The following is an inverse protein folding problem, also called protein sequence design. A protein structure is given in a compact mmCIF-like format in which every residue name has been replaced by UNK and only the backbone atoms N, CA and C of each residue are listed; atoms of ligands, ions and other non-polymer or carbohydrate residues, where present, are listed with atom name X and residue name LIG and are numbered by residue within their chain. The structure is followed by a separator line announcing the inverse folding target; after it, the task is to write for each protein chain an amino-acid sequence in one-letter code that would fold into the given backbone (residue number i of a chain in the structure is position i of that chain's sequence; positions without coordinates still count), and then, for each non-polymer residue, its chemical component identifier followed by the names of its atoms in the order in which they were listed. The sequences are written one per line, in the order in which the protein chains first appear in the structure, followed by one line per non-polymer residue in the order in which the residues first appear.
data_IF_594477389632
#
_entry.id   IF_594477389632
#
_cell.length_a   1.000
_cell.length_b   1.000
_cell.length_c   1.000
_cell.angle_alpha   90.00
_cell.angle_beta   90.00
_cell.angle_gamma   90.00
#
_symmetry.space_group_name_H-M   'P 1'
#
loop_
_entity.id
_entity.type
_entity.pdbx_description
1 polymer ?
#
# COMPACT_ATOMS: atom_id res chain seq x y z
N UNK A 1 10.76 -6.95 -8.39
CA UNK A 1 11.62 -7.46 -7.16
C UNK A 1 10.57 -9.09 -7.04
N UNK A 2 10.46 -10.40 -6.94
CA UNK A 2 9.58 -10.93 -6.30
C UNK A 2 10.37 -11.29 -5.16
N UNK A 3 9.11 -11.53 -3.99
CA UNK A 3 9.76 -12.32 -2.92
C UNK A 3 8.73 -12.88 -2.68
N UNK A 4 9.27 -14.49 -2.21
CA UNK A 4 8.54 -15.89 -1.90
C UNK A 4 9.18 -15.77 -0.19
N UNK A 5 7.81 -15.74 0.97
CA UNK A 5 8.61 -15.47 2.03
C UNK A 5 8.12 -16.77 3.05
N UNK A 6 7.21 -17.65 2.28
CA UNK A 6 6.88 -18.97 3.27
C UNK A 6 6.47 -19.68 1.52
N UNK A 7 6.66 -20.91 1.37
CA UNK A 7 6.67 -21.81 0.37
C UNK A 7 5.05 -22.90 0.60
N UNK A 8 4.96 -22.65 2.21
CA UNK A 8 3.40 -23.28 2.49
C UNK A 8 3.04 -22.09 3.14
N UNK A 9 1.40 -22.47 2.38
CA UNK A 9 0.29 -21.91 2.46
C UNK A 9 -0.30 -21.60 3.53
N UNK A 10 -0.50 -22.46 4.48
CA UNK A 10 -0.87 -22.53 5.84
C UNK A 10 -0.45 -21.81 6.65
N UNK A 11 1.16 -21.46 6.34
CA UNK A 11 2.06 -20.27 7.51
C UNK A 11 1.66 -18.98 6.90
N UNK A 12 0.79 -18.17 7.05
CA UNK A 12 0.55 -16.64 7.20
C UNK A 12 2.37 -16.30 7.98
N UNK A 13 2.82 -14.82 7.37
CA UNK A 13 3.62 -14.28 8.17
C UNK A 13 3.06 -12.59 8.36
N UNK A 14 3.11 -12.17 9.62
CA UNK A 14 2.61 -11.54 9.82
C UNK A 14 3.12 -9.94 9.62
N UNK A 15 1.97 -8.91 9.60
CA UNK A 15 2.31 -7.85 8.48
C UNK A 15 3.92 -7.15 9.28
N UNK A 16 4.10 -7.59 10.16
CA UNK A 16 5.62 -6.70 10.72
C UNK A 16 6.93 -7.47 10.35
N UNK A 17 6.57 -8.78 10.25
CA UNK A 17 7.59 -9.38 9.11
C UNK A 17 7.56 -9.05 7.79
N UNK A 18 6.10 -9.28 6.91
CA UNK A 18 5.82 -8.30 5.82
C UNK A 18 6.76 -6.92 5.94
N UNK A 19 6.34 -5.90 6.31
CA UNK A 19 6.67 -4.71 6.33
C UNK A 19 8.47 -4.63 6.27
N UNK A 20 9.08 -5.45 7.45
CA UNK A 20 10.27 -5.23 7.23
C UNK A 20 11.21 -5.48 6.21
N UNK A 21 10.25 -6.87 5.48
CA UNK A 21 10.85 -7.21 3.95
C UNK A 21 10.42 -6.19 3.05
N UNK A 22 9.44 -5.65 3.04
CA UNK A 22 9.24 -4.55 2.05
C UNK A 22 9.90 -3.46 2.06
N UNK A 23 11.08 -2.69 3.37
CA UNK A 23 11.34 -2.05 3.69
C UNK A 23 12.57 -2.18 3.25
N UNK A 24 13.52 -3.57 2.88
CA UNK A 24 14.55 -3.98 2.10
C UNK A 24 14.22 -3.69 0.90
N UNK A 25 13.19 -3.98 0.52
CA UNK A 25 12.86 -3.81 -1.34
C UNK A 25 12.56 -2.26 -1.44
N UNK A 26 12.28 -1.49 -0.56
CA UNK A 26 12.47 0.03 -1.14
C UNK A 26 13.38 0.31 -0.83
N UNK A 27 14.76 -0.14 -0.12
CA UNK A 27 15.85 0.69 0.15
C UNK A 27 16.44 0.11 -0.52
N UNK A 28 16.41 -0.94 -1.52
CA UNK A 28 16.80 -1.43 -3.40
C UNK A 28 16.22 -0.65 -4.48
N UNK A 29 14.99 -0.44 -4.41
CA UNK A 29 14.40 0.43 -5.99
C UNK A 29 14.17 1.51 -5.28
N UNK A 30 14.38 2.45 -4.53
CA UNK A 30 14.09 3.85 -3.76
C UNK A 30 12.85 4.92 -4.15
N UNK A 31 11.73 3.66 -4.31
CA UNK A 31 10.57 4.39 -4.52
C UNK A 31 10.10 5.69 -3.95
N UNK A 32 9.23 6.80 -5.39
CA UNK A 32 8.64 7.68 -4.17
C UNK A 32 7.53 7.65 -3.78
N UNK A 33 6.87 6.69 -3.83
CA UNK A 33 5.86 5.96 -3.63
C UNK A 33 5.10 4.94 -3.58
N UNK A 34 4.42 4.55 -2.61
CA UNK A 34 4.22 2.68 -2.36
C UNK A 34 2.70 2.84 -2.06
N UNK A 35 2.22 2.00 -2.88
CA UNK A 35 0.50 1.59 -2.83
C UNK A 35 0.59 0.20 -2.03
N UNK A 36 -0.31 0.07 -0.74
CA UNK A 36 -0.53 -0.98 -0.63
C UNK A 36 -2.01 -1.31 -0.25
N UNK A 37 -2.89 -2.43 -0.13
CA UNK A 37 -4.11 -2.99 0.39
C UNK A 37 -4.25 -2.38 0.79
N UNK A 38 -5.74 -1.42 1.81
CA UNK A 38 -6.25 -1.21 3.12
C UNK A 38 -6.28 -2.58 4.57
N UNK A 39 -6.90 -3.48 3.71
CA UNK A 39 -6.15 -4.62 4.25
C UNK A 39 -6.01 -6.34 3.81
N UNK A 40 -5.27 -7.16 4.24
CA UNK A 40 -5.54 -8.94 3.29
C UNK A 40 -6.73 -8.90 3.94
N UNK A 41 -7.95 -9.29 3.07
CA UNK A 41 -9.00 -10.77 3.58
C UNK A 41 -8.84 -11.53 4.45
N UNK A 42 -7.51 -12.45 4.28
CA UNK A 42 -7.30 -13.70 4.99
C UNK A 42 -6.87 -13.42 6.42
N UNK A 43 -6.49 -12.23 6.63
CA UNK A 43 -6.31 -11.99 8.48
C UNK A 43 -6.78 -10.94 9.16
N UNK A 44 -7.17 -10.45 7.95
CA UNK A 44 -7.89 -9.00 8.23
C UNK A 44 -7.25 -7.52 9.12
N UNK A 45 -5.81 -8.48 9.51
CA UNK A 45 -5.14 -7.05 10.37
C UNK A 45 -5.17 -5.65 10.23
N UNK A 46 -4.97 -4.89 9.03
CA UNK A 46 -4.87 -4.00 8.45
C UNK A 46 -3.56 -2.73 8.81
N UNK A 47 -2.73 -3.58 8.72
CA UNK A 47 -1.62 -3.01 9.60
C UNK A 47 0.09 -3.13 8.88
N UNK A 48 0.03 -3.84 7.92
CA UNK A 48 1.21 -3.73 6.74
C UNK A 48 1.34 -2.34 6.11
N UNK A 49 0.81 -1.71 5.39
CA UNK A 49 1.18 -0.20 5.67
C UNK A 49 1.29 0.72 6.22
N UNK A 50 0.59 0.88 7.47
CA UNK A 50 1.09 1.49 8.36
C UNK A 50 2.07 1.38 9.31
N UNK A 51 2.74 -0.07 9.65
CA UNK A 51 3.85 -0.17 10.08
C UNK A 51 5.03 0.11 8.97
N UNK A 52 4.76 -0.53 7.45
CA UNK A 52 6.18 -0.20 6.98
C UNK A 52 6.25 1.53 6.86
N UNK A 53 5.28 2.21 7.23
CA UNK A 53 5.19 3.63 6.86
C UNK A 53 6.53 4.29 8.29
N UNK A 54 5.64 3.63 9.52
CA UNK A 54 6.51 3.45 10.81
C UNK A 54 8.07 3.26 10.97
N UNK A 55 8.44 2.37 10.41
CA UNK A 55 9.60 1.93 9.63
C UNK A 55 10.76 2.49 8.86
N UNK A 56 9.91 3.13 8.28
CA UNK A 56 10.78 3.97 7.30
C UNK A 56 10.74 5.42 7.77
N UNK A 57 9.93 5.59 8.12
CA UNK A 57 9.97 7.48 9.32
C UNK A 57 9.06 7.91 7.53
N UNK A 58 8.40 7.80 6.94
CA UNK A 58 7.38 8.14 5.73
C UNK A 58 6.33 8.60 5.84
N UNK A 59 5.56 9.70 5.71
CA UNK A 59 4.37 10.17 5.58
C UNK A 59 3.39 9.08 5.37
N UNK A 60 1.89 8.79 5.43
CA UNK A 60 1.11 7.60 5.32
C UNK A 60 -0.16 8.33 4.89
N UNK A 61 -1.13 7.80 4.03
CA UNK A 61 -2.20 8.56 3.93
C UNK A 61 -3.14 6.76 3.65
N UNK A 62 -3.80 6.37 4.94
CA UNK A 62 -4.87 5.04 4.93
C UNK A 62 -5.95 5.29 4.29
N UNK A 63 -6.36 4.37 3.85
CA UNK A 63 -8.08 4.84 3.37
C UNK A 63 -8.25 5.05 2.31
N UNK A 64 -7.13 5.59 1.26
CA UNK A 64 -7.36 6.36 0.02
C UNK A 64 -8.56 6.01 -0.89
N UNK A 65 -9.64 6.31 -0.95
CA UNK A 65 -10.45 6.74 -1.99
C UNK A 65 -10.34 7.59 -3.37
N UNK A 66 -9.31 8.54 -3.14
CA UNK A 66 -9.28 9.35 -4.04
C UNK A 66 -7.05 10.09 -4.00
N UNK A 67 -6.84 9.82 -4.98
CA UNK A 67 -5.23 9.95 -5.09
C UNK A 67 -4.48 10.83 -5.98
N UNK A 68 -4.14 12.12 -5.92
CA UNK A 68 -4.25 13.18 -6.58
C UNK A 68 -2.35 13.55 -6.50
N UNK A 69 -1.41 13.47 -7.59
CA UNK A 69 0.21 13.83 -6.83
C UNK A 69 0.53 15.17 -7.14
N UNK A 70 0.89 15.86 -6.51
CA UNK A 70 0.93 17.11 -6.48
C UNK A 70 2.69 17.88 -6.03
N UNK A 71 3.27 17.38 -7.13
CA UNK A 71 4.48 18.01 -6.99
C UNK A 71 5.61 16.87 -5.79
N UNK A 72 5.89 17.31 -4.81
CA UNK A 72 6.50 17.08 -4.09
C UNK A 72 5.44 16.31 -2.71
N UNK A 73 3.98 16.66 -2.90
CA UNK A 73 2.90 16.29 -2.07
C UNK A 73 1.84 15.07 -2.90
N UNK A 74 1.48 14.23 -1.96
CA UNK A 74 0.34 13.86 -2.49
C UNK A 74 -1.60 14.52 -1.74
N UNK A 75 -2.26 14.55 -2.42
CA UNK A 75 -3.24 14.89 -1.91
C UNK A 75 -3.90 13.61 -1.79
N UNK A 76 -4.73 13.31 -0.95
CA UNK A 76 -5.59 12.24 -0.55
C UNK A 76 -6.79 12.24 0.16
N UNK A 77 -7.77 11.81 -0.49
CA UNK A 77 -9.04 11.57 -0.10
C UNK A 77 -9.45 10.23 0.84
N UNK A 78 -9.27 10.03 1.82
CA UNK A 78 -9.54 9.29 3.08
C UNK A 78 -11.17 8.55 3.07
N UNK A 79 -11.50 7.56 3.45
CA UNK A 79 -12.48 7.12 4.26
C UNK A 79 -12.03 7.21 5.84
N UNK A 80 -13.28 7.74 6.79
CA UNK A 80 -12.81 8.08 8.01
C UNK A 80 -14.99 7.52 8.66
N UNK A 81 -14.94 7.12 9.92
CA UNK A 81 -16.63 7.25 10.36
C UNK A 81 -17.18 7.94 10.15
N UNK A 82 -16.80 9.32 10.28
CA UNK A 82 -17.64 10.22 10.03
C UNK A 82 -18.07 10.72 8.22
N UNK A 83 -17.69 9.99 7.21
CA UNK A 83 -17.59 10.10 6.18
C UNK A 83 -16.01 10.87 5.51
N UNK A 84 -15.82 11.70 4.45
CA UNK A 84 -14.18 11.78 3.85
C UNK A 84 -13.56 12.69 4.01
N UNK A 85 -12.41 12.47 4.61
CA UNK A 85 -11.53 13.58 4.86
C UNK A 85 -10.44 13.52 3.82
N UNK A 86 -9.81 15.17 3.26
CA UNK A 86 -9.19 15.28 2.80
C UNK A 86 -7.70 15.23 3.22
N UNK A 87 -6.01 15.31 3.16
CA UNK A 87 -5.03 15.33 3.88
C UNK A 87 -4.30 15.22 2.47
N UNK A 88 -3.03 16.30 2.74
CA UNK A 88 -1.65 16.29 1.86
C UNK A 88 -0.71 16.12 2.68
N UNK A 89 0.00 15.10 1.93
CA UNK A 89 0.81 14.30 2.54
C UNK A 89 2.52 14.58 2.08
N UNK A 90 3.41 14.72 2.45
CA UNK A 90 4.68 14.80 1.49
C UNK A 90 5.23 13.29 1.45
N UNK A 91 5.83 13.14 -0.08
CA UNK A 91 6.62 12.30 -0.57
C UNK A 91 8.03 12.29 0.27
N UNK A 92 8.86 10.80 -0.49
CA UNK A 92 8.13 9.54 -0.35
C UNK A 92 6.82 9.27 1.11
N UNK A 93 5.77 8.70 0.35
CA UNK A 93 4.86 8.29 0.77
C UNK A 93 4.40 6.93 1.43
N UNK A 94 3.49 6.13 2.07
CA UNK A 94 3.06 4.94 2.32
C UNK A 94 1.33 5.50 1.95
N UNK A 95 0.53 5.00 0.43
CA UNK A 95 -0.76 4.88 0.87
C UNK A 95 -1.37 3.61 0.67
N UNK A 96 -2.52 3.35 1.34
CA UNK A 96 -3.12 2.46 1.60
C UNK A 96 -4.38 2.63 0.66
N UNK A 97 -4.87 1.72 -0.44
CA UNK A 97 -6.31 1.94 -0.96
C UNK A 97 -7.33 1.30 -0.62
N UNK A 98 -8.72 2.03 -0.59
CA UNK A 98 -9.69 1.35 -0.07
C UNK A 98 -10.56 0.89 -1.55
N UNK A 99 -11.04 0.36 -1.45
CA UNK A 99 -12.35 -0.24 -2.43
C UNK A 99 -12.90 0.66 -3.26
N UNK A 100 -13.14 2.08 -2.60
CA UNK A 100 -13.87 2.99 -3.44
C UNK A 100 -12.57 3.50 -4.20
N UNK A 101 -11.01 3.09 -4.19
CA UNK A 101 -10.04 3.89 -4.80
C UNK A 101 -10.24 4.21 -6.31
N UNK A 102 -10.80 3.05 -6.84
CA UNK A 102 -11.07 3.11 -8.35
C UNK A 102 -11.58 1.42 -8.96
N UNK A 103 -11.40 1.14 -10.16
CA UNK A 103 -12.46 -0.09 -10.58
C UNK A 103 -11.09 -0.35 -11.31
N UNK A 104 -10.79 -1.72 -10.76
CA UNK A 104 -9.32 -2.47 -11.32
C UNK A 104 -9.78 -2.72 -12.96
N UNK A 105 -9.19 -2.90 -13.72
CA UNK A 105 -9.04 -3.67 -14.95
C UNK A 105 -9.12 -4.66 -15.29
N UNK A 106 -9.37 -5.33 -16.01
CA UNK A 106 -9.67 -6.57 -16.79
C UNK A 106 -7.87 -6.76 -17.11
N UNK A 107 -7.11 -7.67 -17.54
CA UNK A 107 -6.01 -8.02 -18.47
C UNK A 107 -6.50 -8.70 -19.69
N UNK A 108 -6.15 -7.93 -20.72
CA UNK A 108 -6.11 -8.53 -21.65
C UNK A 108 -5.32 -9.55 -21.92
N UNK A 109 -5.41 -10.18 -23.42
CA UNK A 109 -5.31 -11.34 -23.67
C UNK A 109 -3.50 -11.46 -24.16
N UNK A 110 -3.39 -10.25 -24.87
CA UNK A 110 -1.94 -10.44 -25.02
C UNK A 110 -0.55 -9.90 -23.80
N UNK A 111 -1.08 -9.60 -22.64
CA UNK A 111 -0.59 -9.23 -21.32
C UNK A 111 -0.19 -10.47 -20.82
N UNK A 112 -1.39 -11.14 -20.49
CA UNK A 112 -1.44 -12.72 -19.77
C UNK A 112 -0.47 -14.02 -21.02
N UNK A 113 -0.15 -14.04 -22.16
CA UNK A 113 0.52 -14.58 -22.82
C UNK A 113 2.46 -13.87 -22.60
N UNK A 114 2.37 -13.16 -22.32
CA UNK A 114 3.98 -12.40 -21.92
C UNK A 114 4.42 -13.29 -20.99
#
# INVERSE_FOLDING_TARGET
ILVVATDDVHNDIEPLAVAKILKAVIAEENPGLVIAGKQAIDNDMNATGQMLSALLGWSQAAFASHLDIQGDHALVTREVDGGLQTIKVKLPTIVTADLRLNEPRYASLPNIMK
#
